data_IF_362941886966
#
_entry.id   IF_362941886966
#
_cell.length_a   1.000
_cell.length_b   1.000
_cell.length_c   1.000
_cell.angle_alpha   90.00
_cell.angle_beta   90.00
_cell.angle_gamma   90.00
#
_symmetry.space_group_name_H-M   'P 1'
#
loop_
_entity.id
_entity.type
_entity.pdbx_description
1 polymer ?
#
# COMPACT_ATOMS: atom_id res chain seq x y z
N UNK A 1 -12.32 4.94 -0.51
CA UNK A 1 -11.38 5.01 -1.59
C UNK A 1 -11.80 3.60 -2.40
N UNK A 2 -11.45 3.77 -4.01
CA UNK A 2 -11.02 1.85 -4.63
C UNK A 2 -9.84 2.13 -4.93
N UNK A 3 -9.92 1.24 -4.11
CA UNK A 3 -8.77 -0.08 -4.57
C UNK A 3 -8.31 -1.23 -5.95
N UNK A 4 -7.69 -0.12 -6.81
CA UNK A 4 -6.96 -1.03 -8.03
C UNK A 4 -5.83 -1.52 -8.10
N UNK A 5 -5.84 -3.17 -7.82
CA UNK A 5 -6.69 -3.81 -7.30
C UNK A 5 -6.42 -4.83 -6.14
N UNK A 6 -7.47 -5.06 -6.10
CA UNK A 6 -7.40 -6.23 -5.20
C UNK A 6 -6.91 -7.83 -5.40
N UNK A 7 -6.39 -8.01 -6.96
CA UNK A 7 -5.79 -8.72 -7.10
C UNK A 7 -4.06 -9.30 -6.76
N UNK A 8 -3.90 -7.91 -7.10
CA UNK A 8 -2.52 -7.31 -6.78
C UNK A 8 -1.55 -8.24 -5.60
N UNK A 9 -2.81 -8.08 -4.45
CA UNK A 9 -2.29 -8.38 -3.24
C UNK A 9 -2.80 -9.76 -2.90
N UNK A 10 -3.69 -10.44 -3.77
CA UNK A 10 -3.95 -11.58 -3.83
C UNK A 10 -2.88 -12.77 -4.08
N UNK A 11 -2.30 -12.32 -5.22
CA UNK A 11 -0.98 -12.38 -5.76
C UNK A 11 0.08 -12.15 -5.42
N UNK A 12 0.22 -11.63 -3.99
CA UNK A 12 1.70 -11.24 -3.11
C UNK A 12 1.46 -12.47 -1.87
N UNK A 13 -0.07 -12.09 -1.17
CA UNK A 13 -0.25 -13.11 0.01
C UNK A 13 -0.18 -14.70 -0.26
N UNK A 14 -0.40 -15.08 -2.16
CA UNK A 14 -0.45 -16.89 -2.37
C UNK A 14 1.09 -16.82 -2.22
N UNK A 15 2.14 -15.88 -2.91
CA UNK A 15 3.42 -16.44 -2.54
C UNK A 15 3.91 -16.30 -1.22
N UNK A 16 3.68 -15.37 -0.09
CA UNK A 16 4.09 -14.61 0.85
C UNK A 16 2.89 -14.98 1.94
N UNK A 17 2.38 -16.09 2.28
CA UNK A 17 0.91 -16.38 3.33
C UNK A 17 0.93 -15.33 4.20
N UNK A 18 2.36 -15.43 4.94
CA UNK A 18 2.47 -14.01 6.55
C UNK A 18 1.76 -12.96 5.86
N UNK A 19 1.83 -12.41 4.99
CA UNK A 19 1.35 -10.74 4.29
C UNK A 19 -0.08 -11.01 4.84
N UNK A 20 -1.00 -11.81 4.37
CA UNK A 20 -2.14 -12.16 3.96
C UNK A 20 -3.43 -11.13 4.88
N UNK A 21 -2.73 -11.38 6.58
CA UNK A 21 -3.32 -10.30 7.32
C UNK A 21 -3.72 -9.13 7.19
N UNK A 22 -2.37 -9.03 7.20
CA UNK A 22 -1.85 -7.48 6.74
C UNK A 22 -2.49 -6.74 5.51
N UNK A 23 -2.05 -7.50 4.65
CA UNK A 23 -2.69 -6.75 3.31
C UNK A 23 -4.31 -6.70 3.36
N UNK A 24 -5.10 -7.68 3.85
CA UNK A 24 -6.17 -7.82 4.05
C UNK A 24 -6.84 -6.37 4.74
N UNK A 25 -6.42 -5.77 5.87
CA UNK A 25 -6.39 -5.30 7.02
C UNK A 25 -6.83 -4.22 6.44
N UNK A 26 -5.38 -3.60 5.56
CA UNK A 26 -4.82 -1.93 4.38
C UNK A 26 -5.98 -2.23 3.35
N UNK A 27 -6.89 -3.36 2.93
CA UNK A 27 -7.34 -3.41 1.59
C UNK A 27 -8.69 -2.65 2.39
N UNK A 28 -9.01 -3.23 3.84
CA UNK A 28 -10.35 -3.06 4.45
C UNK A 28 -10.67 -1.73 4.77
N UNK A 29 -9.55 -1.10 5.32
CA UNK A 29 -9.60 0.45 5.73
C UNK A 29 -9.41 0.83 4.43
N UNK A 30 -8.79 0.92 3.72
CA UNK A 30 -8.93 2.14 2.27
C UNK A 30 -9.98 1.86 1.58
N UNK A 31 -10.74 0.87 1.72
CA UNK A 31 -11.87 0.96 1.25
C UNK A 31 -13.63 1.50 1.58
N UNK A 32 -13.28 1.53 2.89
CA UNK A 32 -14.16 1.94 3.83
C UNK A 32 -13.91 2.98 4.57
N UNK A 33 -12.37 3.72 4.12
CA UNK A 33 -12.52 5.38 4.68
C UNK A 33 -12.15 6.09 3.18
N UNK A 34 -12.72 7.24 3.56
CA UNK A 34 -12.59 8.45 2.10
C UNK A 34 -11.55 9.15 2.68
N UNK A 35 -10.17 9.03 2.66
CA UNK A 35 -9.04 9.98 3.06
C UNK A 35 -8.91 11.04 1.62
N UNK A 36 -8.91 12.07 2.14
CA UNK A 36 -8.72 13.81 1.65
C UNK A 36 -7.93 13.80 0.93
N UNK A 37 -6.94 13.66 2.33
CA UNK A 37 -5.41 13.97 1.90
C UNK A 37 -4.17 13.48 2.53
N UNK A 38 -2.64 13.30 2.74
CA UNK A 38 -2.06 12.66 3.02
C UNK A 38 -1.33 12.51 4.53
N UNK A 39 -2.27 14.19 5.26
CA UNK A 39 -2.02 13.80 6.74
C UNK A 39 -3.33 13.04 7.02
N UNK A 40 -4.68 12.80 6.94
CA UNK A 40 -5.88 12.26 7.09
C UNK A 40 -5.37 10.68 7.13
N UNK A 41 -4.53 10.22 5.59
CA UNK A 41 -3.73 9.61 5.63
C UNK A 41 -3.02 8.20 6.59
N UNK A 42 -2.46 9.59 7.03
CA UNK A 42 -1.33 9.26 7.73
C UNK A 42 -1.42 9.15 9.55
N UNK A 43 -3.00 9.67 9.54
CA UNK A 43 -3.65 9.68 10.82
C UNK A 43 -3.66 8.11 11.39
N UNK A 44 -4.40 7.71 10.04
CA UNK A 44 -4.63 5.94 10.18
C UNK A 44 -3.18 5.26 9.96
N UNK A 45 -2.33 5.45 9.11
CA UNK A 45 -1.21 4.65 8.45
C UNK A 45 -0.12 6.16 9.17
N UNK A 46 0.43 5.89 10.80
CA UNK A 46 1.61 6.06 10.81
C UNK A 46 2.59 6.64 9.86
N UNK A 47 2.88 5.25 9.45
CA UNK A 47 4.08 5.10 8.79
C UNK A 47 4.21 4.90 7.25
N UNK A 48 2.72 5.50 6.78
CA UNK A 48 3.02 5.69 5.57
C UNK A 48 3.78 6.84 5.00
N UNK A 49 4.76 6.60 3.76
CA UNK A 49 5.65 7.62 3.57
C UNK A 49 5.08 8.35 1.98
N UNK A 50 5.54 9.72 1.43
CA UNK A 50 5.84 9.88 0.33
C UNK A 50 7.33 10.10 -0.41
N UNK A 51 6.93 9.12 -0.96
CA UNK A 51 8.58 8.79 -2.09
C UNK A 51 8.36 9.32 -3.86
N UNK A 52 8.78 10.32 -3.87
CA UNK A 52 8.16 10.82 -5.34
C UNK A 52 6.88 11.38 -4.91
N UNK A 53 6.23 10.20 -6.20
CA UNK A 53 4.69 10.58 -6.74
C UNK A 53 4.23 9.33 -5.52
N UNK A 54 4.61 8.42 -5.68
CA UNK A 54 4.30 7.48 -4.74
C UNK A 54 4.14 7.54 -3.30
N UNK A 55 3.16 6.69 -2.48
CA UNK A 55 3.01 6.60 -0.97
C UNK A 55 3.58 4.97 -0.98
N UNK A 56 4.28 4.98 0.41
CA UNK A 56 4.90 3.80 0.45
C UNK A 56 4.19 3.55 1.94
N UNK A 57 3.86 2.03 2.15
CA UNK A 57 2.87 1.64 2.72
C UNK A 57 3.99 0.56 4.30
N UNK A 58 4.03 0.26 4.89
CA UNK A 58 4.56 -0.75 5.58
C UNK A 58 3.84 -2.11 5.72
N UNK A 59 3.80 -3.21 5.42
CA UNK A 59 3.15 -4.27 5.32
C UNK A 59 3.53 -5.04 7.00
N UNK A 60 2.62 -6.06 7.34
CA UNK A 60 3.42 -6.98 8.60
C UNK A 60 4.68 -6.19 9.24
N UNK A 61 4.70 -4.95 9.88
CA UNK A 61 5.72 -4.14 10.69
C UNK A 61 6.60 -4.15 9.59
N UNK A 62 7.63 -4.83 8.99
CA UNK A 62 8.99 -4.32 8.38
C UNK A 62 9.66 -5.47 7.23
N UNK A 63 8.56 -6.54 7.22
CA UNK A 63 8.57 -7.86 6.31
C UNK A 63 8.59 -6.96 5.19
N UNK A 64 7.23 -6.18 4.67
CA UNK A 64 6.59 -6.24 3.08
C UNK A 64 6.72 -4.57 3.36
N UNK A 65 6.49 -4.12 1.90
CA UNK A 65 5.95 -2.75 1.57
C UNK A 65 5.42 -2.83 0.18
N UNK A 66 4.03 -1.81 0.48
CA UNK A 66 2.70 -1.56 -0.60
C UNK A 66 3.35 -0.62 -0.96
N UNK A 67 3.45 -0.12 -2.47
CA UNK A 67 3.16 1.05 -3.06
C UNK A 67 2.16 1.36 -4.10
N UNK A 68 2.23 2.40 -3.85
CA UNK A 68 0.59 2.76 -4.13
C UNK A 68 0.92 4.48 -5.10
N UNK A 69 0.34 4.48 -5.94
CA UNK A 69 -0.28 5.78 -6.38
C UNK A 69 -1.81 6.18 -5.63
N UNK A 70 -1.36 7.33 -5.20
CA UNK A 70 -3.42 8.00 -4.46
C UNK A 70 -4.16 9.07 -4.92
N UNK A 71 -4.85 8.91 -5.87
CA UNK A 71 -5.92 9.95 -6.53
C UNK A 71 -6.76 10.58 -5.36
N UNK A 72 -6.33 11.27 -3.90
CA UNK A 72 -7.21 11.94 -3.57
C UNK A 72 -8.34 12.25 -3.96
N UNK A 73 -8.17 13.48 -4.69
CA UNK A 73 -9.61 14.39 -5.30
C UNK A 73 -10.52 12.83 -5.90
N UNK A 74 -9.91 12.05 -6.43
CA UNK A 74 -11.18 11.10 -6.98
C UNK A 74 -11.37 9.90 -6.51
N UNK A 75 -10.86 9.45 -5.33
CA UNK A 75 -11.13 8.57 -4.21
C UNK A 75 -10.82 7.20 -4.63
N UNK A 76 -9.63 7.20 -5.74
CA UNK A 76 -8.84 5.89 -5.88
C UNK A 76 -7.31 5.90 -5.60
N UNK A 77 -7.44 4.49 -5.27
CA UNK A 77 -5.71 4.20 -5.25
C UNK A 77 -5.58 2.97 -6.13
N UNK A 78 -3.88 3.04 -6.53
CA UNK A 78 -3.39 1.92 -7.77
C UNK A 78 -2.55 1.56 -7.07
N UNK A 79 -2.68 -0.20 -6.99
CA UNK A 79 -1.70 -0.59 -6.18
C UNK A 79 -0.17 -1.16 -7.59
N UNK A 80 0.29 0.14 -6.69
CA UNK A 80 2.16 -0.57 -8.30
C UNK A 80 2.90 -1.71 -7.92
N UNK A 81 3.10 -2.06 -6.67
CA UNK A 81 3.79 -2.65 -6.23
C UNK A 81 3.73 -3.25 -4.91
N UNK A 82 3.86 -4.48 -4.33
CA UNK A 82 4.18 -5.33 -3.23
C UNK A 82 5.61 -5.90 -3.04
N UNK A 83 6.27 -5.90 -2.07
CA UNK A 83 7.90 -6.07 -2.13
C UNK A 83 8.34 -6.39 -1.06
N UNK A 84 9.24 -7.34 -0.81
CA UNK A 84 9.89 -7.71 0.50
C UNK A 84 10.35 -6.58 0.41
N UNK A 85 10.95 -6.45 1.93
CA UNK A 85 12.18 -4.98 2.28
C UNK A 85 13.20 -5.10 1.41
N UNK A 86 13.92 -6.81 0.89
CA UNK A 86 14.72 -6.79 0.35
C UNK A 86 14.21 -5.74 -0.82
N UNK A 87 13.24 -6.23 -1.75
CA UNK A 87 13.37 -5.64 -3.37
C UNK A 87 12.83 -4.53 -2.94
N UNK A 88 11.94 -3.82 -1.81
CA UNK A 88 12.05 -2.15 -1.66
C UNK A 88 13.34 -1.63 -1.58
N UNK A 89 14.72 -2.38 -0.74
CA UNK A 89 16.02 -1.30 -0.55
C UNK A 89 16.65 -1.45 -1.66
N UNK A 90 16.39 -2.22 -2.53
CA UNK A 90 17.10 -2.10 -4.36
C UNK A 90 16.73 -0.85 -4.97
N UNK A 91 15.45 -0.46 -4.69
CA UNK A 91 15.17 0.99 -5.49
C UNK A 91 14.33 0.57 -6.81
N UNK A 92 14.69 -0.93 -7.22
CA UNK A 92 13.77 -0.47 -9.19
C UNK A 92 12.91 -0.40 -9.19
N UNK A 93 12.07 -0.23 -7.86
CA UNK A 93 10.41 -0.19 -7.95
C UNK A 93 10.08 1.36 -8.80
N UNK A 94 11.27 2.09 -8.64
CA UNK A 94 10.50 3.84 -8.79
C UNK A 94 10.80 4.10 -10.67
N UNK A 95 11.60 3.19 -11.11
CA UNK A 95 11.38 3.03 -12.56
C UNK A 95 10.06 3.15 -13.28
#
# INVERSE_FOLDING_TARGET
>A
MHVISRKALQTFWTRHPDSKTALVRWFKVMEQTDFRTLDELRATFPNADQVENWIVFNIGGNKYRLIASIHFNRGKVYVRHVLTHEQYSRGGWKQ
#
